data_IF_248825196677
#
_entry.id   IF_248825196677
#
_cell.length_a   1.000
_cell.length_b   1.000
_cell.length_c   1.000
_cell.angle_alpha   90.00
_cell.angle_beta   90.00
_cell.angle_gamma   90.00
#
_symmetry.space_group_name_H-M   'P 1'
#
loop_
_entity.id
_entity.type
_entity.pdbx_description
1 polymer ?
#
# COMPACT_ATOMS: atom_id res chain seq x y z
N UNK A 1 17.01 3.41 -9.54
CA UNK A 1 15.68 3.12 -9.28
C UNK A 1 14.90 3.54 -10.16
N UNK A 2 14.01 2.73 -10.46
CA UNK A 2 12.27 2.89 -11.10
C UNK A 2 11.58 3.00 -10.02
N UNK A 3 10.18 3.94 -10.57
CA UNK A 3 9.18 4.52 -9.73
C UNK A 3 7.84 4.08 -10.91
N UNK A 4 7.21 3.53 -10.32
CA UNK A 4 5.75 2.82 -10.83
C UNK A 4 4.62 3.54 -9.78
N UNK A 5 3.69 3.79 -10.74
CA UNK A 5 2.27 4.02 -10.27
C UNK A 5 1.60 2.62 -9.78
N UNK A 6 0.39 2.90 -8.83
CA UNK A 6 -0.36 1.78 -8.75
C UNK A 6 -1.12 1.32 -9.70
N UNK A 7 -1.45 0.55 -11.20
CA UNK A 7 -2.58 0.49 -12.08
C UNK A 7 -4.04 -0.19 -11.19
N UNK A 8 -4.60 0.85 -11.21
CA UNK A 8 -5.57 0.19 -10.84
C UNK A 8 -6.81 -1.25 -11.56
N UNK A 9 -6.31 -0.53 -13.05
CA UNK A 9 -6.63 -1.80 -13.98
C UNK A 9 -6.16 -3.26 -13.21
N UNK A 10 -4.66 -3.37 -12.80
CA UNK A 10 -3.70 -4.07 -12.48
C UNK A 10 -4.58 -4.67 -11.02
N UNK A 11 -4.81 -4.09 -10.06
CA UNK A 11 -5.29 -4.21 -9.14
C UNK A 11 -6.22 -4.63 -9.09
N UNK A 12 -7.68 -4.44 -9.91
CA UNK A 12 -8.87 -4.84 -10.20
C UNK A 12 -9.00 -6.25 -10.79
N UNK A 13 -8.19 -6.67 -11.66
CA UNK A 13 -7.43 -7.58 -12.37
C UNK A 13 -7.16 -9.02 -11.16
N UNK A 14 -6.49 -8.28 -10.39
CA UNK A 14 -5.80 -9.34 -9.15
C UNK A 14 -6.79 -9.47 -7.96
N UNK A 15 -8.18 -8.74 -7.88
CA UNK A 15 -9.11 -9.36 -7.32
C UNK A 15 -9.91 -10.81 -7.91
N UNK A 16 -10.09 -12.01 -7.06
CA UNK A 16 -10.83 -13.09 -7.62
C UNK A 16 -12.26 -12.59 -8.13
N UNK A 17 -13.07 -13.70 -8.86
CA UNK A 17 -13.90 -12.75 -9.44
C UNK A 17 -14.85 -12.98 -8.10
N UNK A 18 -15.20 -14.12 -7.57
CA UNK A 18 -15.33 -14.11 -6.11
C UNK A 18 -15.53 -12.78 -5.15
N UNK A 19 -14.09 -12.19 -4.67
CA UNK A 19 -13.80 -11.42 -4.12
C UNK A 19 -14.59 -9.91 -4.37
N UNK A 20 -14.46 -9.69 -5.65
CA UNK A 20 -15.23 -8.20 -6.01
C UNK A 20 -16.36 -8.79 -5.80
N UNK A 21 -16.99 -9.59 -6.43
CA UNK A 21 -18.44 -9.51 -6.88
C UNK A 21 -19.08 -9.42 -5.23
N UNK A 22 -18.52 -9.70 -4.32
CA UNK A 22 -18.73 -9.88 -2.78
C UNK A 22 -18.56 -8.40 -2.15
N UNK A 23 -17.76 -7.46 -2.43
CA UNK A 23 -17.42 -6.10 -2.00
C UNK A 23 -18.34 -5.30 -3.01
N UNK A 24 -18.69 -5.55 -4.18
CA UNK A 24 -19.68 -5.05 -4.55
C UNK A 24 -21.30 -5.06 -4.28
N UNK A 25 -21.70 -6.63 -4.04
CA UNK A 25 -22.72 -7.16 -3.25
C UNK A 25 -22.88 -6.05 -1.63
N UNK A 26 -22.25 -6.09 -1.21
CA UNK A 26 -21.73 -5.24 0.24
C UNK A 26 -22.36 -3.74 -0.15
N UNK A 27 -21.80 -3.38 -0.89
CA UNK A 27 -21.91 -1.71 -1.13
C UNK A 27 -23.37 -1.60 -1.43
N UNK A 28 -23.43 -2.25 -2.82
CA UNK A 28 -25.46 -2.74 -2.83
C UNK A 28 -26.21 -2.73 -2.13
N UNK A 29 -25.95 -3.39 -1.32
CA UNK A 29 -26.84 -3.62 0.24
C UNK A 29 -26.93 -2.39 1.18
N UNK A 30 -25.64 -2.10 1.02
CA UNK A 30 -25.78 -0.64 2.21
C UNK A 30 -26.45 0.68 1.38
N UNK A 31 -26.33 0.35 0.11
CA UNK A 31 -27.76 1.36 -0.82
C UNK A 31 -28.88 0.63 -0.83
N UNK A 32 -29.15 -0.48 -0.65
CA UNK A 32 -30.96 -0.33 -0.60
C UNK A 32 -31.50 -0.43 0.56
N UNK A 33 -30.57 -0.65 2.01
CA UNK A 33 -30.63 -0.16 3.03
C UNK A 33 -31.14 0.96 3.36
N UNK A 34 -30.46 1.92 2.43
CA UNK A 34 -30.44 3.28 2.53
C UNK A 34 -31.84 3.65 2.56
N UNK A 35 -32.07 3.24 1.04
CA UNK A 35 -33.26 3.92 0.09
C UNK A 35 -34.35 3.25 0.78
N UNK A 36 -34.43 1.81 1.39
CA UNK A 36 -35.51 1.17 2.11
C UNK A 36 -35.65 1.89 3.79
N UNK A 37 -34.88 2.69 4.31
CA UNK A 37 -34.83 3.74 4.83
C UNK A 37 -35.71 4.83 5.11
N UNK A 38 -35.19 5.30 3.77
CA UNK A 38 -35.74 7.03 3.22
C UNK A 38 -37.14 6.57 3.09
N UNK A 39 -37.86 5.69 2.01
CA UNK A 39 -38.97 5.13 1.56
C UNK A 39 -39.79 5.28 3.51
N UNK A 40 -39.50 4.04 4.08
CA UNK A 40 -40.20 4.09 5.02
C UNK A 40 -40.21 5.20 6.27
N UNK A 41 -39.26 6.09 6.02
CA UNK A 41 -39.29 7.12 7.16
C UNK A 41 -40.34 8.65 6.07
N UNK A 42 -41.03 8.33 4.87
CA UNK A 42 -41.97 9.09 3.85
C UNK A 42 -40.94 10.37 3.64
N UNK A 43 -39.37 9.39 3.60
CA UNK A 43 -39.14 11.02 2.51
C UNK A 43 -38.74 10.23 1.01
N UNK A 44 -39.46 9.51 0.55
CA UNK A 44 -39.33 9.05 -0.81
C UNK A 44 -40.44 8.33 -0.91
N UNK A 45 -41.50 8.36 -2.20
CA UNK A 45 -42.67 7.42 -2.52
C UNK A 45 -42.15 6.50 -3.21
N UNK A 46 -43.02 5.48 -3.11
CA UNK A 46 -42.58 3.94 -3.66
C UNK A 46 -42.20 4.10 -5.44
N UNK A 47 -42.39 4.83 -6.26
CA UNK A 47 -41.70 5.27 -7.17
C UNK A 47 -40.41 5.66 -7.43
N UNK A 48 -40.27 6.63 -6.62
CA UNK A 48 -39.03 7.19 -6.48
C UNK A 48 -38.09 6.51 -5.83
N UNK A 49 -38.65 5.65 -4.82
CA UNK A 49 -37.86 4.44 -4.48
C UNK A 49 -37.41 3.21 -5.33
N UNK A 50 -38.08 3.18 -6.36
CA UNK A 50 -37.74 1.98 -7.45
C UNK A 50 -37.23 2.47 -8.44
N UNK A 51 -36.96 3.29 -8.52
CA UNK A 51 -36.31 4.29 -9.60
C UNK A 51 -35.29 4.35 -8.78
N UNK A 52 -34.66 4.96 -7.61
CA UNK A 52 -33.49 4.73 -7.16
C UNK A 52 -32.46 3.44 -7.00
N UNK A 53 -33.27 2.21 -7.28
CA UNK A 53 -32.85 1.05 -6.89
C UNK A 53 -32.59 0.63 -8.09
N UNK A 54 -33.26 0.98 -9.49
CA UNK A 54 -32.58 0.49 -10.40
C UNK A 54 -31.22 0.71 -11.25
N UNK A 55 -30.62 1.93 -10.24
CA UNK A 55 -28.96 2.52 -10.27
C UNK A 55 -28.51 2.05 -9.61
N UNK A 56 -28.63 1.23 -8.66
CA UNK A 56 -27.90 1.13 -7.14
C UNK A 56 -26.60 0.52 -7.67
N UNK A 57 -26.46 -0.51 -8.95
CA UNK A 57 -24.90 -1.51 -8.90
C UNK A 57 -24.19 -0.71 -9.44
N UNK A 58 -24.69 0.65 -10.34
CA UNK A 58 -23.67 1.57 -11.02
C UNK A 58 -22.99 2.82 -9.84
N UNK A 59 -24.30 2.73 -8.95
CA UNK A 59 -23.53 3.25 -8.10
C UNK A 59 -22.59 3.08 -7.16
N UNK A 60 -23.15 1.36 -6.68
CA UNK A 60 -21.96 0.80 -5.88
C UNK A 60 -20.80 0.63 -6.32
N UNK A 61 -20.70 0.38 -7.94
CA UNK A 61 -19.36 0.37 -8.76
C UNK A 61 -18.75 1.71 -8.53
N UNK A 62 -18.66 2.50 -8.60
CA UNK A 62 -18.48 3.83 -8.85
C UNK A 62 -17.90 4.31 -7.57
N UNK A 63 -19.05 4.06 -5.84
CA UNK A 63 -18.54 3.88 -4.63
C UNK A 63 -17.30 2.88 -4.17
N UNK A 64 -17.07 1.91 -4.83
CA UNK A 64 -16.33 0.79 -4.90
C UNK A 64 -15.03 1.23 -5.44
N UNK A 65 -15.05 1.99 -6.55
CA UNK A 65 -13.52 2.54 -7.42
C UNK A 65 -13.03 3.77 -6.06
N UNK A 66 -14.18 4.80 -5.92
CA UNK A 66 -13.78 5.81 -5.31
C UNK A 66 -13.39 5.01 -4.04
N UNK A 67 -13.81 3.94 -3.44
CA UNK A 67 -12.80 3.20 -2.13
C UNK A 67 -11.13 3.06 -2.08
N UNK A 68 -11.40 2.10 -3.47
CA UNK A 68 -9.86 1.35 -4.07
C UNK A 68 -8.98 3.03 -4.16
N UNK A 69 -9.67 3.69 -4.99
CA UNK A 69 -8.70 5.19 -4.79
C UNK A 69 -8.08 5.48 -3.51
N UNK A 70 -8.84 6.07 -2.90
CA UNK A 70 -8.76 6.63 -1.86
C UNK A 70 -7.66 5.84 -0.87
N UNK A 71 -7.74 4.56 -0.78
CA UNK A 71 -6.88 3.49 0.07
C UNK A 71 -5.54 3.31 -0.77
N UNK A 72 -5.77 3.52 -1.81
CA UNK A 72 -4.32 3.04 -2.43
C UNK A 72 -3.85 4.26 -2.43
N UNK A 73 -3.94 5.71 -2.54
CA UNK A 73 -3.21 6.79 -2.04
C UNK A 73 -3.08 7.05 -0.61
N UNK A 74 -3.92 6.67 0.49
CA UNK A 74 -3.27 6.59 1.37
C UNK A 74 -1.97 5.45 1.40
N UNK A 75 -1.91 4.30 1.26
CA UNK A 75 -1.38 3.32 1.07
C UNK A 75 0.36 3.86 0.59
N UNK A 76 0.15 4.31 -0.82
CA UNK A 76 1.22 4.97 -1.25
C UNK A 76 1.90 6.23 -0.70
N UNK A 77 0.94 6.84 0.43
CA UNK A 77 1.78 8.01 1.03
C UNK A 77 2.45 7.20 2.12
N UNK A 78 1.83 6.34 2.69
CA UNK A 78 2.71 5.57 3.99
C UNK A 78 3.66 4.78 3.54
N UNK A 79 3.53 4.21 2.42
CA UNK A 79 4.89 3.42 1.84
C UNK A 79 6.20 4.62 1.66
N UNK A 80 5.88 5.71 0.68
CA UNK A 80 6.67 6.78 0.71
C UNK A 80 7.39 7.22 1.70
N UNK A 81 6.51 7.55 2.87
CA UNK A 81 6.89 7.49 4.16
C UNK A 81 8.24 7.09 4.49
N UNK A 82 7.71 5.33 4.85
CA UNK A 82 8.57 4.18 5.33
C UNK A 82 10.39 4.62 3.85
N UNK A 83 9.97 4.68 3.01
CA UNK A 83 11.27 4.91 2.08
C UNK A 83 11.76 6.06 2.41
N UNK A 84 10.77 7.09 2.27
CA UNK A 84 11.84 8.59 2.98
C UNK A 84 12.09 8.81 4.40
N UNK A 85 11.86 7.44 5.26
CA UNK A 85 12.89 7.54 6.81
C UNK A 85 14.47 6.69 6.28
N UNK A 86 14.18 5.80 5.39
CA UNK A 86 15.34 4.99 5.28
C UNK A 86 17.04 5.88 4.80
N UNK A 87 16.27 7.24 4.59
CA UNK A 87 17.06 7.71 3.81
C UNK A 87 18.13 7.54 2.54
N UNK A 88 17.62 6.45 2.09
CA UNK A 88 18.70 5.68 1.32
C UNK A 88 18.36 5.58 -0.09
N UNK A 89 17.35 6.21 -0.44
CA UNK A 89 16.67 6.60 -1.62
C UNK A 89 16.19 7.91 -2.24
N UNK A 90 16.23 8.27 -3.26
CA UNK A 90 16.15 9.34 -3.63
C UNK A 90 14.36 9.61 -4.24
N UNK A 91 13.50 10.42 -3.63
CA UNK A 91 12.42 10.36 -3.42
C UNK A 91 11.63 10.85 -5.07
N UNK A 92 11.08 10.02 -6.04
CA UNK A 92 10.63 11.00 -7.10
C UNK A 92 9.32 12.18 -6.57
N UNK A 93 9.48 12.67 -7.46
CA UNK A 93 8.53 13.81 -7.54
C UNK A 93 6.95 13.72 -7.88
N UNK A 94 7.19 12.38 -8.42
CA UNK A 94 5.53 11.96 -8.57
C UNK A 94 4.90 11.24 -7.46
N UNK A 95 3.98 12.06 -7.12
CA UNK A 95 3.41 11.62 -5.64
C UNK A 95 2.60 9.94 -5.48
N UNK A 96 2.23 10.04 -6.57
CA UNK A 96 1.25 8.60 -6.75
C UNK A 96 2.02 7.49 -6.96
N UNK A 97 3.55 7.44 -6.85
CA UNK A 97 4.14 6.15 -7.35
C UNK A 97 5.19 5.85 -6.18
N UNK A 98 5.78 4.61 -6.43
CA UNK A 98 6.09 3.67 -5.41
C UNK A 98 7.34 2.91 -6.21
N UNK A 99 8.27 2.56 -5.43
CA UNK A 99 9.49 1.50 -6.16
C UNK A 99 9.01 0.74 -6.79
N UNK A 100 9.51 0.40 -8.03
CA UNK A 100 8.96 -0.49 -8.60
C UNK A 100 9.21 -2.09 -8.11
N UNK A 101 10.24 -2.24 -7.57
CA UNK A 101 10.18 -3.45 -6.04
C UNK A 101 9.54 -3.99 -5.24
N UNK A 102 8.37 -2.24 -4.87
CA UNK A 102 7.91 -2.90 -3.58
C UNK A 102 6.57 -2.79 -4.26
N UNK A 103 6.05 -2.47 -5.63
CA UNK A 103 4.58 -2.58 -6.31
C UNK A 103 3.23 -3.62 -6.42
N UNK A 104 4.50 -4.77 -6.14
CA UNK A 104 3.21 -6.49 -5.76
C UNK A 104 3.57 -6.28 -4.09
N UNK A 105 3.82 -5.93 -3.45
CA UNK A 105 3.70 -5.92 -1.81
C UNK A 105 2.94 -4.33 -1.42
N UNK A 106 2.87 -3.24 -2.17
CA UNK A 106 1.78 -2.50 -2.28
C UNK A 106 0.35 -3.19 -2.67
N UNK A 107 0.60 -3.81 -3.78
CA UNK A 107 -0.75 -4.23 -4.30
C UNK A 107 -1.26 -5.24 -2.85
N UNK A 108 -0.15 -6.21 -2.61
CA UNK A 108 -1.09 -7.34 -1.94
C UNK A 108 -1.55 -6.41 -0.52
N UNK A 109 -0.84 -5.65 0.04
CA UNK A 109 -1.02 -4.85 0.99
C UNK A 109 -2.50 -4.34 0.99
N UNK A 110 -2.88 -3.37 -0.01
CA UNK A 110 -3.82 -2.74 -0.85
C UNK A 110 -5.37 -4.09 -0.10
N UNK A 111 -5.08 -4.84 -1.21
CA UNK A 111 -5.97 -6.15 -1.46
C UNK A 111 -6.43 -6.95 -0.18
N UNK A 112 -5.47 -6.88 0.90
CA UNK A 112 -5.90 -7.38 2.36
C UNK A 112 -6.66 -6.49 3.29
N UNK A 113 -6.60 -5.04 3.04
CA UNK A 113 -7.16 -3.54 3.74
C UNK A 113 -8.47 -3.85 3.08
N UNK A 114 -8.84 -3.67 1.30
CA UNK A 114 -10.30 -3.62 1.18
C UNK A 114 -11.07 -4.93 1.16
N UNK A 115 -10.60 -6.19 1.06
CA UNK A 115 -10.96 -7.26 1.71
C UNK A 115 -11.76 -7.16 3.56
N UNK A 116 -10.82 -6.54 3.86
CA UNK A 116 -11.02 -6.59 5.53
C UNK A 116 -12.27 -5.29 5.35
N UNK A 117 -12.36 -4.14 4.99
CA UNK A 117 -12.96 -3.44 5.10
C UNK A 117 -14.45 -3.78 4.63
N UNK A 118 -15.03 -4.63 3.44
CA UNK A 118 -15.67 -5.02 3.14
C UNK A 118 -16.36 -6.69 3.67
N UNK A 119 -15.42 -6.93 5.03
CA UNK A 119 -15.87 -8.22 5.89
C UNK A 119 -15.96 -9.15 4.63
N UNK A 120 -15.11 -9.30 3.68
CA UNK A 120 -14.90 -10.57 2.84
C UNK A 120 -14.10 -12.02 3.46
N UNK A 121 -14.14 -12.40 3.39
CA UNK A 121 -13.81 -13.95 3.95
C UNK A 121 -12.15 -13.67 2.43
N UNK A 122 -11.49 -14.14 3.67
CA UNK A 122 -9.85 -13.78 3.54
C UNK A 122 -9.02 -15.27 3.76
N UNK A 123 -8.68 -15.36 2.73
CA UNK A 123 -7.81 -16.98 2.77
C UNK A 123 -6.88 -16.62 3.51
N UNK A 124 -6.18 -18.43 3.41
CA UNK A 124 -4.86 -18.06 4.44
C UNK A 124 -3.65 -17.45 3.50
N UNK A 125 -3.80 -17.92 2.43
CA UNK A 125 -2.57 -17.40 1.65
C UNK A 125 -2.79 -15.97 1.30
N UNK A 126 -3.98 -15.56 1.61
CA UNK A 126 -4.27 -14.03 1.18
C UNK A 126 -3.10 -13.22 2.54
N UNK A 127 -3.34 -13.72 3.57
CA UNK A 127 -3.18 -13.24 5.20
C UNK A 127 -1.54 -13.66 4.94
N UNK A 128 -0.63 -14.60 4.52
CA UNK A 128 0.64 -14.67 4.64
C UNK A 128 1.05 -13.88 3.78
N UNK A 129 0.78 -13.68 2.50
CA UNK A 129 1.18 -12.89 1.33
C UNK A 129 1.30 -11.23 2.14
N UNK A 130 0.29 -10.33 2.52
CA UNK A 130 -0.15 -9.60 3.70
C UNK A 130 1.18 -9.25 4.47
N UNK A 131 0.93 -10.00 5.51
CA UNK A 131 2.54 -10.46 6.74
C UNK A 131 3.34 -10.62 5.84
N UNK A 132 4.08 -11.39 5.05
CA UNK A 132 5.10 -11.09 4.26
C UNK A 132 5.91 -9.28 3.38
N UNK A 133 4.39 -9.13 2.63
CA UNK A 133 4.82 -7.78 2.39
C UNK A 133 4.82 -6.73 3.56
N UNK A 134 4.32 -7.09 4.86
CA UNK A 134 4.57 -5.75 5.72
C UNK A 134 5.55 -5.93 6.41
N UNK A 135 6.24 -7.31 6.33
CA UNK A 135 7.83 -7.43 6.81
C UNK A 135 8.85 -6.99 6.00
N UNK A 136 8.15 -7.02 5.02
CA UNK A 136 9.58 -6.05 3.70
C UNK A 136 9.15 -4.52 3.81
N UNK A 137 7.89 -4.14 4.22
CA UNK A 137 8.31 -3.13 4.33
C UNK A 137 8.92 -2.72 5.63
N UNK A 138 8.97 -3.04 6.46
CA UNK A 138 9.41 -2.76 7.55
C UNK A 138 11.21 -3.23 7.71
N UNK A 139 11.21 -4.09 6.83
CA UNK A 139 12.81 -4.02 6.50
C UNK A 139 13.37 -3.07 5.67
N UNK A 140 12.51 -2.17 5.02
CA UNK A 140 12.77 -0.97 3.77
C UNK A 140 12.94 -0.13 4.94
N UNK A 141 11.82 -0.17 5.81
CA UNK A 141 11.91 1.25 6.86
C UNK A 141 13.32 1.26 7.45
N UNK A 142 13.81 0.09 8.13
CA UNK A 142 14.84 -0.36 8.69
C UNK A 142 16.53 -0.22 7.71
N UNK A 143 16.55 0.36 6.80
CA UNK A 143 16.89 0.14 5.86
C UNK A 143 18.00 -1.01 5.28
N UNK A 144 17.20 -1.91 5.74
CA UNK A 144 17.84 -3.79 5.30
C UNK A 144 17.64 -3.79 4.09
N UNK A 145 17.17 -3.51 3.44
CA UNK A 145 16.63 -3.85 2.29
C UNK A 145 16.80 -2.85 0.99
N UNK A 146 18.15 -2.86 0.45
CA UNK A 146 18.58 -1.90 -0.89
C UNK A 146 17.45 -2.49 -2.27
N UNK A 147 16.42 -1.09 -2.15
CA UNK A 147 16.05 -0.86 -3.13
C UNK A 147 16.17 -0.28 -4.85
N UNK A 148 17.59 -0.43 -4.80
CA UNK A 148 18.51 0.30 -5.68
C UNK A 148 19.41 -0.60 -5.79
N UNK A 149 19.34 -1.93 -6.88
CA UNK A 149 20.35 -2.55 -6.94
C UNK A 149 21.46 -1.89 -8.33
N UNK A 150 21.19 -0.84 -8.98
CA UNK A 150 22.51 -0.40 -9.24
C UNK A 150 23.07 0.63 -8.15
N UNK A 151 22.67 0.67 -7.17
CA UNK A 151 23.58 1.81 -6.43
C UNK A 151 24.69 0.91 -5.56
N UNK A 152 24.45 -0.67 -5.69
CA UNK A 152 25.62 -1.82 -5.23
C UNK A 152 26.36 -1.91 -6.43
N UNK A 153 26.11 -1.83 -7.46
CA UNK A 153 26.96 -1.53 -8.55
C UNK A 153 28.26 -0.22 -8.81
N UNK A 154 28.40 0.85 -7.66
CA UNK A 154 29.08 1.20 -7.58
C UNK A 154 30.07 1.24 -6.50
N UNK A 155 31.81 1.63 -6.55
CA UNK A 155 32.37 1.09 -5.89
C UNK A 155 32.32 2.08 -4.64
N UNK A 156 32.12 1.21 -3.82
CA UNK A 156 32.24 1.74 -2.21
C UNK A 156 33.25 2.40 -2.11
N UNK A 157 33.10 3.56 -1.53
CA UNK A 157 34.53 4.09 -1.24
C UNK A 157 35.21 2.92 0.42
N UNK A 158 36.18 2.52 -0.19
CA UNK A 158 36.80 1.69 0.76
C UNK A 158 37.26 2.78 1.70
N UNK A 159 37.20 2.91 2.75
CA UNK A 159 38.05 4.06 4.07
C UNK A 159 38.46 2.85 4.51
N UNK A 160 39.49 3.02 4.12
CA UNK A 160 41.15 2.39 4.48
C UNK A 160 41.17 3.14 5.61
N UNK A 161 40.84 2.31 6.94
CA UNK A 161 41.17 2.98 8.54
C UNK A 161 42.33 3.25 8.34
N UNK A 162 43.15 3.86 8.68
CA UNK A 162 44.45 4.67 8.50
C UNK A 162 44.61 3.79 9.90
N UNK A 163 45.17 2.97 9.89
CA UNK A 163 46.35 2.04 10.93
C UNK A 163 46.80 3.46 11.77
N UNK A 164 45.91 4.04 13.03
CA UNK A 164 46.66 4.68 14.11
C UNK A 164 48.57 4.32 14.10
N UNK A 165 48.98 5.11 13.60
CA UNK A 165 50.79 5.08 14.44
C UNK A 165 50.60 4.96 15.64
N UNK A 166 50.68 3.43 16.02
CA UNK A 166 51.21 3.85 17.69
C UNK A 166 52.26 4.77 17.97
N UNK A 167 51.96 5.67 19.01
CA UNK A 167 52.95 6.58 19.24
C UNK A 167 53.63 6.15 20.30
N UNK A 168 54.29 5.56 20.37
CA UNK A 168 55.41 5.00 21.26
C UNK A 168 56.04 6.21 22.33
N UNK A 169 55.29 6.54 23.23
CA UNK A 169 56.18 7.78 23.99
C UNK A 169 56.91 7.06 25.04
N UNK A 170 58.42 7.01 24.17
CA UNK A 170 59.58 6.76 24.68
C UNK A 170 59.97 7.98 26.46
N UNK A 171 59.42 7.09 27.81
CA UNK A 171 59.57 7.96 28.94
C UNK A 171 60.74 7.75 29.01
N UNK A 172 61.84 9.00 29.28
CA UNK A 172 63.33 8.89 29.28
C UNK A 172 63.30 8.80 31.06
N UNK A 173 64.32 7.93 31.34
CA UNK A 173 64.62 7.48 32.86
C UNK A 173 64.65 8.60 33.30
N UNK A 174 64.31 8.43 35.23
CA UNK A 174 64.86 9.38 36.07
C UNK A 174 66.05 8.61 36.55
N UNK A 175 66.95 9.13 36.79
CA UNK A 175 67.93 8.91 37.64
C UNK A 175 67.81 9.44 39.06
#
# INVERSE_FOLDING_TARGET
>A
MRWAAINFDNLRAGFAPGERAAMLNAESAVLRAEVGRREREGALTPEEAAEELKGIDARAEALWLAAVQAAATELVAEIRAEVASSGRVAMNAEPLTVPEGLLRSATSVLRYHLLTRYNCQISEDRKQTYLDAKELLAAVRRGEVNLDPAADALPRPSYRRRKSKNFTVNRPGIM
#
